data_IF_602810999583
#
_entry.id   IF_602810999583
#
_cell.length_a   1.000
_cell.length_b   1.000
_cell.length_c   1.000
_cell.angle_alpha   90.00
_cell.angle_beta   90.00
_cell.angle_gamma   90.00
#
_symmetry.space_group_name_H-M   'P 1'
#
loop_
_entity.id
_entity.type
_entity.pdbx_description
1 polymer ?
#
# COMPACT_ATOMS: atom_id res chain seq x y z
N UNK A 1 -20.77 -12.11 20.35
CA UNK A 1 -19.98 -10.79 20.72
C UNK A 1 -18.44 -11.00 19.85
N UNK A 2 -18.07 -10.01 19.60
CA UNK A 2 -16.88 -9.98 18.66
C UNK A 2 -15.87 -9.63 19.67
N UNK A 3 -14.79 -10.61 19.55
CA UNK A 3 -13.68 -10.44 20.66
C UNK A 3 -12.45 -9.14 20.49
N UNK A 4 -11.79 -8.76 21.34
CA UNK A 4 -11.16 -7.83 21.76
C UNK A 4 -10.14 -7.60 20.15
N UNK A 5 -9.88 -8.57 19.05
CA UNK A 5 -9.79 -8.24 18.20
C UNK A 5 -10.30 -7.21 16.81
N UNK A 6 -11.13 -6.77 16.86
CA UNK A 6 -12.09 -6.31 16.26
C UNK A 6 -12.24 -6.78 14.52
N UNK A 7 -11.85 -8.01 14.30
CA UNK A 7 -12.23 -8.67 13.33
C UNK A 7 -13.62 -8.23 12.63
N UNK A 8 -13.99 -7.23 12.44
CA UNK A 8 -15.30 -7.11 11.98
C UNK A 8 -14.86 -6.93 10.45
N UNK A 9 -15.68 -7.41 9.66
CA UNK A 9 -16.05 -7.30 7.90
C UNK A 9 -15.33 -5.59 7.55
N UNK A 10 -15.91 -4.95 8.25
CA UNK A 10 -15.35 -3.48 8.24
C UNK A 10 -13.65 -2.99 8.22
N UNK A 11 -13.16 -4.14 9.28
CA UNK A 11 -11.59 -3.45 9.23
C UNK A 11 -11.25 -4.26 7.99
N UNK A 12 -11.76 -5.85 7.78
CA UNK A 12 -11.34 -6.14 6.57
C UNK A 12 -11.01 -5.39 5.19
N UNK A 13 -12.39 -4.81 4.83
CA UNK A 13 -12.50 -4.31 3.84
C UNK A 13 -11.78 -2.35 4.10
N UNK A 14 -11.55 -2.24 4.61
CA UNK A 14 -10.28 -1.05 5.20
C UNK A 14 -8.77 -1.25 4.75
N UNK A 15 -8.65 -2.62 4.95
CA UNK A 15 -7.36 -3.29 4.79
C UNK A 15 -7.51 -3.35 3.59
N UNK A 16 -7.93 -3.98 3.16
CA UNK A 16 -7.97 -4.12 1.45
C UNK A 16 -8.09 -3.15 0.53
N UNK A 17 -8.83 -2.16 0.90
CA UNK A 17 -8.83 -0.82 0.26
C UNK A 17 -7.24 -0.08 0.25
N UNK A 18 -6.69 -0.01 1.75
CA UNK A 18 -5.35 0.29 1.84
C UNK A 18 -4.21 -0.51 0.79
N UNK A 19 -4.21 -1.49 0.67
CA UNK A 19 -3.10 -2.39 0.15
C UNK A 19 -3.65 -2.10 -1.34
N UNK A 20 -4.80 -1.98 -2.28
CA UNK A 20 -5.03 -1.45 -2.98
C UNK A 20 -4.48 -0.06 -3.93
N UNK A 21 -4.25 1.20 -2.88
CA UNK A 21 -4.16 2.15 -3.08
C UNK A 21 -2.80 1.56 -3.46
N UNK A 22 -1.98 1.38 -2.43
CA UNK A 22 -0.21 1.07 -2.59
C UNK A 22 -0.23 0.17 -4.13
N UNK A 23 -0.93 -0.77 -4.51
CA UNK A 23 -0.22 -1.22 -5.76
C UNK A 23 -0.63 -0.23 -6.91
N UNK A 24 -1.67 0.68 -6.71
CA UNK A 24 -1.89 1.77 -7.80
C UNK A 24 -1.02 2.60 -7.92
N UNK A 25 -0.31 2.92 -6.88
CA UNK A 25 0.74 3.74 -6.48
C UNK A 25 2.09 3.38 -7.31
N UNK A 26 2.22 2.16 -6.98
CA UNK A 26 3.31 1.38 -7.42
C UNK A 26 3.20 1.27 -9.20
N UNK A 27 2.34 1.01 -9.47
CA UNK A 27 1.70 1.38 -10.98
C UNK A 27 1.98 2.33 -11.10
N UNK A 28 1.74 4.06 -10.71
CA UNK A 28 2.13 5.23 -11.26
C UNK A 28 3.12 5.40 -11.35
N UNK A 29 4.21 4.43 -10.11
CA UNK A 29 5.50 4.96 -9.86
C UNK A 29 6.33 4.65 -11.33
N UNK A 30 6.03 3.23 -12.11
CA UNK A 30 6.66 2.96 -12.86
C UNK A 30 6.11 3.82 -14.37
N UNK A 31 5.03 4.07 -14.83
CA UNK A 31 4.74 5.06 -16.00
C UNK A 31 5.56 6.71 -15.41
N UNK A 32 5.77 6.89 -14.28
CA UNK A 32 6.34 8.18 -14.55
C UNK A 32 7.87 7.78 -14.77
N UNK A 33 8.30 6.90 -14.17
CA UNK A 33 9.55 6.43 -14.66
C UNK A 33 10.30 6.39 -16.07
N UNK A 34 9.22 5.72 -16.43
CA UNK A 34 9.50 5.76 -18.27
C UNK A 34 8.77 6.86 -18.98
N UNK A 35 8.17 8.43 -18.57
CA UNK A 35 8.62 9.11 -19.00
C UNK A 35 9.83 10.28 -18.70
N UNK A 36 9.98 9.94 -17.67
CA UNK A 36 11.62 10.71 -17.12
C UNK A 36 12.33 10.43 -17.80
N UNK A 37 12.95 8.84 -17.46
CA UNK A 37 14.67 7.95 -17.67
C UNK A 37 14.51 7.18 -17.99
N UNK A 38 13.34 6.42 -17.82
CA UNK A 38 13.25 4.72 -18.04
C UNK A 38 12.94 4.20 -19.36
N UNK A 39 13.51 3.46 -20.02
CA UNK A 39 12.60 2.63 -21.64
C UNK A 39 11.69 1.75 -21.02
N UNK A 40 12.26 1.00 -19.85
CA UNK A 40 11.22 -0.21 -19.67
C UNK A 40 11.19 -0.17 -17.83
N UNK A 41 10.10 -0.40 -17.46
CA UNK A 41 9.97 -0.33 -16.15
C UNK A 41 9.32 -1.78 -15.26
N UNK A 42 9.35 -2.56 -14.44
CA UNK A 42 8.94 -3.34 -13.91
C UNK A 42 9.29 -3.46 -12.58
N UNK A 43 8.07 -4.03 -11.98
CA UNK A 43 7.88 -3.60 -10.53
C UNK A 43 8.15 -5.49 -9.71
N UNK A 44 9.45 -5.06 -9.13
CA UNK A 44 10.10 -6.84 -8.62
C UNK A 44 8.90 -7.25 -7.65
N UNK A 45 9.31 -6.11 -6.41
CA UNK A 45 8.23 -6.49 -5.23
C UNK A 45 7.82 -4.97 -4.52
N UNK A 46 6.65 -5.50 -4.19
CA UNK A 46 5.76 -4.64 -3.36
C UNK A 46 5.80 -5.52 -1.53
N UNK A 47 6.16 -4.80 -0.53
CA UNK A 47 5.69 -5.16 0.47
C UNK A 47 4.66 -4.08 1.28
N UNK A 48 3.56 -4.68 1.87
CA UNK A 48 2.73 -3.33 2.29
C UNK A 48 2.86 -4.23 4.18
N UNK A 49 2.89 -3.35 4.82
CA UNK A 49 2.53 -3.11 6.51
C UNK A 49 1.42 -2.40 6.76
N UNK A 50 0.75 -2.91 7.36
CA UNK A 50 -0.99 -2.46 7.45
C UNK A 50 -0.67 -2.31 9.14
N UNK A 51 -0.59 -1.43 9.71
CA UNK A 51 -0.48 -1.05 11.40
C UNK A 51 -1.94 -0.53 11.50
N UNK A 52 -2.08 -1.20 12.96
CA UNK A 52 -3.95 -0.98 13.18
C UNK A 52 -3.53 -0.11 14.08
N UNK A 53 -3.92 1.41 14.17
CA UNK A 53 -3.57 2.46 15.10
C UNK A 53 -4.76 2.58 15.96
N UNK A 54 -4.55 2.34 17.54
CA UNK A 54 -5.28 2.25 18.66
C UNK A 54 -5.03 3.41 19.39
N UNK A 55 -5.46 4.62 19.61
CA UNK A 55 -5.17 5.49 20.72
C UNK A 55 -6.49 6.14 20.78
N UNK A 56 -6.62 6.47 22.36
CA UNK A 56 -7.61 7.01 22.95
C UNK A 56 -8.79 8.36 22.24
N UNK A 57 -8.51 9.06 21.19
CA UNK A 57 -8.43 10.15 20.56
C UNK A 57 -8.37 10.45 19.21
N UNK A 58 -8.01 9.49 18.75
CA UNK A 58 -7.90 9.44 16.63
C UNK A 58 -8.82 8.64 16.72
N UNK A 59 -9.17 8.63 15.54
CA UNK A 59 -10.05 8.21 14.76
C UNK A 59 -9.37 6.83 13.81
N UNK A 60 -10.60 5.97 14.43
CA UNK A 60 -10.32 4.15 13.66
C UNK A 60 -9.67 4.09 12.89
N UNK A 61 -8.45 3.74 12.39
CA UNK A 61 -7.77 4.07 10.87
C UNK A 61 -6.61 3.08 10.67
N UNK A 62 -5.80 2.70 10.19
CA UNK A 62 -4.64 2.17 9.33
C UNK A 62 -3.58 2.86 9.18
N UNK A 63 -2.98 2.64 9.65
CA UNK A 63 -1.35 3.42 8.99
C UNK A 63 -1.04 2.43 8.40
N UNK A 64 -0.38 2.68 6.97
CA UNK A 64 -0.48 2.15 5.88
C UNK A 64 1.34 2.14 5.38
N UNK A 65 1.63 1.24 5.48
CA UNK A 65 3.53 1.59 5.38
C UNK A 65 4.05 0.72 4.15
N UNK A 66 4.48 0.89 3.32
CA UNK A 66 5.10 0.09 2.14
C UNK A 66 6.26 0.57 1.54
N UNK A 67 6.94 -0.51 0.84
CA UNK A 67 7.81 -0.71 0.43
C UNK A 67 7.85 -1.37 -0.92
N UNK A 68 8.46 -0.42 -2.03
CA UNK A 68 8.48 -1.60 -2.97
C UNK A 68 9.51 -1.21 -3.71
N UNK A 69 10.31 -2.09 -4.90
CA UNK A 69 11.37 -2.07 -5.83
C UNK A 69 10.95 -1.87 -7.28
N UNK A 70 11.47 -1.45 -8.00
CA UNK A 70 11.14 -1.39 -9.43
C UNK A 70 12.66 -1.85 -9.97
N UNK A 71 12.75 -2.15 -11.16
CA UNK A 71 13.85 -2.63 -12.12
C UNK A 71 13.27 -1.64 -13.00
N UNK A 72 14.28 -0.64 -13.72
CA UNK A 72 14.34 0.34 -14.90
C UNK A 72 15.62 -0.39 -15.87
N UNK A 73 14.82 0.07 -16.85
CA UNK A 73 15.90 0.12 -18.24
C UNK A 73 16.20 1.41 -18.63
N UNK A 74 17.17 2.17 -18.54
CA UNK A 74 17.18 3.55 -19.22
C UNK A 74 17.05 3.77 -20.29
N UNK A 75 17.26 4.64 -20.78
CA UNK A 75 16.69 5.17 -22.29
C UNK A 75 18.59 5.58 -22.65
#
# INVERSE_FOLDING_TARGET
MPGPSGDGEEAQKLRDRARRVVYEMATRECDLMRDAIARDCRLESINVNLGRQYGGQQQEGFNVNGSMSLQITLK
#
